data_IF_713659595102
#
_entry.id   IF_713659595102
#
_cell.length_a   1.000
_cell.length_b   1.000
_cell.length_c   1.000
_cell.angle_alpha   90.00
_cell.angle_beta   90.00
_cell.angle_gamma   90.00
#
_symmetry.space_group_name_H-M   'P 1'
#
loop_
_entity.id
_entity.type
_entity.pdbx_description
1 polymer ?
#
# COMPACT_ATOMS: atom_id res chain seq x y z
N UNK A 1 7.43 -36.28 16.39
CA UNK A 1 6.93 -35.49 14.96
C UNK A 1 7.21 -34.05 14.83
N UNK A 2 8.46 -33.80 14.73
CA UNK A 2 8.57 -32.09 14.84
C UNK A 2 7.85 -31.48 13.26
N UNK A 3 6.89 -30.67 13.93
CA UNK A 3 6.10 -29.56 12.98
C UNK A 3 7.12 -28.68 12.31
N UNK A 4 7.91 -28.77 11.71
CA UNK A 4 8.37 -27.73 11.15
C UNK A 4 7.83 -26.37 10.65
N UNK A 5 7.42 -25.89 11.31
CA UNK A 5 6.24 -25.15 11.22
C UNK A 5 6.55 -24.15 9.56
N UNK A 6 6.27 -24.16 8.48
CA UNK A 6 6.36 -23.28 7.80
C UNK A 6 6.38 -21.65 7.95
N UNK A 7 7.20 -21.35 8.24
CA UNK A 7 7.07 -19.61 7.96
C UNK A 7 6.16 -19.62 6.85
N UNK A 8 5.41 -18.84 6.74
CA UNK A 8 5.26 -18.11 5.60
C UNK A 8 5.82 -17.38 4.66
N UNK A 9 6.18 -18.02 3.11
CA UNK A 9 7.02 -16.99 2.92
C UNK A 9 6.88 -15.72 2.90
N UNK A 10 7.52 -14.81 2.57
CA UNK A 10 7.43 -13.12 3.26
C UNK A 10 6.18 -13.10 1.59
N UNK A 11 4.99 -12.62 1.57
CA UNK A 11 4.67 -12.15 0.44
C UNK A 11 5.14 -11.00 0.26
N UNK A 12 5.41 -10.89 -0.94
CA UNK A 12 5.97 -10.00 -1.88
C UNK A 12 4.96 -9.18 -2.85
N UNK A 13 4.28 -7.92 -2.92
CA UNK A 13 3.39 -7.37 -3.63
C UNK A 13 4.56 -6.69 -4.66
N UNK A 14 4.42 -6.26 -5.74
CA UNK A 14 5.48 -5.64 -7.23
C UNK A 14 4.23 -5.07 -7.34
N UNK A 15 4.56 -3.59 -7.51
CA UNK A 15 3.42 -2.92 -8.46
C UNK A 15 4.58 -1.91 -9.41
N UNK A 16 3.59 -1.73 -10.41
CA UNK A 16 4.28 -1.17 -11.82
C UNK A 16 3.35 -0.11 -12.66
N UNK A 17 3.64 1.11 -13.11
CA UNK A 17 2.92 1.99 -13.64
C UNK A 17 3.86 2.50 -14.81
N UNK A 18 3.09 3.43 -15.71
CA UNK A 18 3.67 4.28 -16.92
C UNK A 18 2.37 5.49 -16.86
N UNK A 19 2.86 6.38 -16.69
CA UNK A 19 2.31 8.07 -16.66
C UNK A 19 2.42 8.83 -17.61
N UNK A 20 1.69 9.02 -18.79
CA UNK A 20 1.97 9.98 -19.93
C UNK A 20 2.06 11.26 -19.80
N UNK A 21 1.88 12.07 -19.13
CA UNK A 21 1.46 13.61 -19.13
C UNK A 21 2.04 14.12 -17.54
N UNK A 22 2.13 12.54 -16.97
CA UNK A 22 2.51 13.29 -15.42
C UNK A 22 4.01 14.32 -15.32
N UNK A 23 4.00 15.23 -14.13
CA UNK A 23 5.09 16.30 -14.04
C UNK A 23 5.92 15.44 -13.31
N UNK A 24 7.20 15.96 -13.37
CA UNK A 24 8.45 15.67 -12.09
C UNK A 24 7.81 15.67 -11.07
N UNK A 25 6.93 16.59 -10.30
CA UNK A 25 6.34 17.00 -9.30
C UNK A 25 5.15 15.66 -8.98
N UNK A 26 4.32 15.35 -9.82
CA UNK A 26 3.86 14.48 -10.00
C UNK A 26 4.24 12.95 -9.43
N UNK A 27 4.91 12.33 -9.89
CA UNK A 27 6.20 11.68 -9.95
C UNK A 27 6.86 11.52 -8.43
N UNK A 28 6.87 12.84 -8.62
CA UNK A 28 7.92 12.81 -6.85
C UNK A 28 6.86 12.58 -5.80
N UNK A 29 5.74 13.62 -5.69
CA UNK A 29 4.72 12.97 -5.23
C UNK A 29 4.45 11.69 -4.95
N UNK A 30 3.70 11.03 -6.09
CA UNK A 30 3.25 9.58 -5.93
C UNK A 30 4.64 8.52 -5.04
N UNK A 31 5.73 8.77 -5.67
CA UNK A 31 6.97 8.33 -4.81
C UNK A 31 6.83 8.40 -3.31
N UNK A 32 6.90 9.87 -2.98
CA UNK A 32 6.58 9.70 -1.59
C UNK A 32 5.28 9.29 -0.96
N UNK A 33 4.41 9.70 -1.70
CA UNK A 33 3.07 8.63 -1.23
C UNK A 33 2.90 6.90 -0.90
N UNK A 34 3.80 6.90 -1.99
CA UNK A 34 3.84 5.07 -1.77
C UNK A 34 4.47 4.72 -0.67
N UNK A 35 5.71 5.36 -1.00
CA UNK A 35 6.98 5.00 0.23
C UNK A 35 6.15 5.33 1.89
N UNK A 36 5.44 6.77 2.04
CA UNK A 36 4.71 6.86 3.39
C UNK A 36 3.92 5.29 3.65
N UNK A 37 3.56 4.76 2.66
CA UNK A 37 2.48 3.67 2.71
C UNK A 37 3.61 2.04 3.10
N UNK A 38 4.84 2.30 3.07
CA UNK A 38 5.70 1.03 3.51
C UNK A 38 6.01 0.33 1.95
N UNK A 39 5.92 1.30 0.65
CA UNK A 39 6.19 0.30 -0.57
C UNK A 39 7.75 1.41 -0.84
N UNK A 40 8.59 -0.10 -1.01
CA UNK A 40 9.80 0.49 -1.59
C UNK A 40 10.56 0.67 -3.03
N UNK A 41 10.67 1.80 -3.70
CA UNK A 41 10.70 2.10 -4.77
C UNK A 41 12.11 1.06 -5.28
N UNK A 42 12.00 0.35 -6.00
CA UNK A 42 12.91 -0.46 -6.88
C UNK A 42 13.58 0.10 -8.23
N UNK A 43 12.97 1.39 -8.71
CA UNK A 43 13.39 2.18 -9.81
C UNK A 43 12.61 2.83 -10.97
N UNK A 44 12.22 3.88 -11.07
CA UNK A 44 11.73 4.75 -11.97
C UNK A 44 10.14 4.50 -11.29
N UNK A 45 8.91 4.03 -12.01
CA UNK A 45 7.75 3.60 -11.51
C UNK A 45 7.20 2.09 -10.79
N UNK A 46 8.32 1.45 -10.46
CA UNK A 46 8.21 0.48 -9.68
C UNK A 46 8.50 0.29 -8.55
N UNK A 47 7.74 -0.52 -7.83
CA UNK A 47 7.63 -0.09 -5.99
C UNK A 47 7.26 -1.82 -5.68
N UNK A 48 8.06 -2.33 -4.09
CA UNK A 48 7.59 -3.84 -3.83
C UNK A 48 6.94 -2.79 -2.28
N UNK A 49 6.27 -3.81 -2.28
CA UNK A 49 5.79 -4.02 -0.97
C UNK A 49 6.35 -5.49 -0.63
N UNK A 50 7.01 -5.23 0.78
CA UNK A 50 7.14 -6.73 1.90
C UNK A 50 6.49 -6.39 2.91
N UNK A 51 5.90 -7.41 3.83
CA UNK A 51 6.18 -6.91 5.23
C UNK A 51 6.11 -8.60 6.00
N UNK A 52 6.71 -8.54 6.73
CA UNK A 52 7.37 -9.96 7.87
C UNK A 52 6.51 -10.46 7.85
N UNK A 53 5.29 -10.24 8.53
CA UNK A 53 4.54 -10.56 9.35
C UNK A 53 3.20 -11.32 8.72
N UNK A 54 2.27 -9.76 7.77
CA UNK A 54 1.21 -10.62 7.28
C UNK A 54 1.00 -9.84 5.91
N UNK A 55 0.19 -9.94 5.23
CA UNK A 55 0.10 -8.66 4.56
C UNK A 55 -1.15 -7.66 4.94
N UNK A 56 -0.70 -6.56 5.34
CA UNK A 56 -1.61 -5.37 5.58
C UNK A 56 -2.40 -4.73 4.59
N UNK A 57 -2.91 -5.96 3.47
CA UNK A 57 -3.69 -5.28 2.19
C UNK A 57 -5.03 -4.16 2.44
N UNK A 58 -5.85 -3.84 3.90
CA UNK A 58 -6.92 -3.29 3.89
C UNK A 58 -6.12 -2.28 4.72
N UNK A 59 -4.78 -1.79 5.44
CA UNK A 59 -4.09 -0.60 6.08
C UNK A 59 -3.48 0.06 5.10
N UNK A 60 -2.70 -0.69 4.35
CA UNK A 60 -1.55 -0.33 3.59
C UNK A 60 -1.69 -0.43 1.96
N UNK A 61 -2.24 -1.46 1.25
CA UNK A 61 -1.85 -1.90 -0.10
C UNK A 61 -2.86 -1.08 -0.57
N UNK A 62 -4.22 -1.47 -0.56
CA UNK A 62 -5.69 -1.28 -1.05
C UNK A 62 -5.71 0.84 -0.65
N UNK A 63 -5.45 1.05 0.79
CA UNK A 63 -5.61 2.36 0.86
C UNK A 63 -4.25 3.13 -0.05
N UNK A 64 -3.29 2.86 -0.43
CA UNK A 64 -2.22 3.49 -1.32
C UNK A 64 -3.18 3.42 -2.68
N UNK A 65 -3.66 2.11 -3.59
CA UNK A 65 -3.54 2.17 -4.67
C UNK A 65 -4.58 2.88 -5.22
N UNK A 66 -6.05 3.22 -3.66
CA UNK A 66 -7.27 3.67 -3.68
C UNK A 66 -6.97 5.57 -4.41
N UNK A 67 -5.72 5.87 -3.36
CA UNK A 67 -4.98 6.90 -3.21
C UNK A 67 -4.68 7.43 -4.72
N UNK A 68 -3.69 6.63 -5.07
CA UNK A 68 -3.09 6.67 -6.57
C UNK A 68 -3.78 6.85 -7.77
N UNK A 69 -5.07 6.00 -7.63
CA UNK A 69 -6.39 5.99 -8.36
C UNK A 69 -7.19 7.84 -8.38
N UNK A 70 -7.33 8.04 -7.39
CA UNK A 70 -7.50 9.23 -6.65
C UNK A 70 -7.10 10.52 -7.15
N UNK A 71 -5.58 10.65 -6.99
CA UNK A 71 -4.52 11.30 -7.39
C UNK A 71 -4.42 11.47 -8.98
N UNK A 72 -4.35 10.42 -9.76
CA UNK A 72 -4.24 10.60 -11.04
C UNK A 72 -5.74 11.22 -11.73
N UNK A 73 -6.61 10.95 -11.13
CA UNK A 73 -7.85 10.96 -12.05
C UNK A 73 -8.39 12.65 -11.65
N UNK A 74 -7.69 13.29 -10.37
CA UNK A 74 -8.29 14.81 -10.12
C UNK A 74 -6.85 15.50 -10.82
N UNK A 75 -6.20 15.17 -11.11
CA UNK A 75 -4.99 15.81 -12.23
C UNK A 75 -5.18 15.75 -13.64
N UNK A 76 -5.74 14.90 -14.10
CA UNK A 76 -6.00 14.17 -15.23
C UNK A 76 -5.08 13.78 -15.92
N UNK A 77 -4.77 12.91 -15.12
CA UNK A 77 -2.92 12.37 -15.70
C UNK A 77 -3.48 10.91 -16.51
N UNK A 78 -3.36 10.79 -17.70
CA UNK A 78 -3.20 9.51 -18.24
C UNK A 78 -2.18 8.41 -17.39
N UNK A 79 -2.82 7.44 -17.57
CA UNK A 79 -2.29 6.11 -17.25
C UNK A 79 -2.13 5.09 -18.47
N UNK A 80 -1.08 4.65 -18.95
CA UNK A 80 -0.68 3.83 -19.97
C UNK A 80 -1.20 2.51 -19.52
N UNK A 81 -0.36 2.29 -18.33
CA UNK A 81 -0.30 0.71 -17.89
C UNK A 81 -0.72 1.09 -16.52
N UNK A 82 -0.66 0.31 -15.30
CA UNK A 82 -0.90 -0.35 -14.60
C UNK A 82 -0.74 -1.61 -14.53
N UNK A 83 0.09 -2.50 -13.49
CA UNK A 83 0.30 -3.94 -12.95
C UNK A 83 0.63 -3.82 -11.88
N UNK A 84 -0.17 -4.88 -10.81
CA UNK A 84 0.12 -5.25 -9.55
C UNK A 84 0.37 -7.08 -9.55
N UNK A 85 1.65 -7.35 -9.34
CA UNK A 85 2.11 -8.73 -8.84
C UNK A 85 1.79 -9.55 -7.84
N UNK A 86 0.96 -9.96 -7.31
CA UNK A 86 0.80 -10.51 -5.90
C UNK A 86 1.47 -12.40 -6.02
N UNK A 87 2.27 -11.85 -5.34
CA UNK A 87 2.97 -13.68 -4.96
C UNK A 87 2.88 -13.89 -3.52
N UNK A 88 1.61 -14.07 -3.05
CA UNK A 88 1.14 -14.48 -1.40
C UNK A 88 0.70 -15.88 -1.58
N UNK A 89 0.81 -16.56 -0.48
CA UNK A 89 0.11 -17.73 -0.26
C UNK A 89 -1.15 -17.55 0.94
N UNK A 90 -2.22 -17.17 0.58
CA UNK A 90 -3.01 -17.20 1.86
C UNK A 90 -3.57 -18.45 2.16
N UNK A 91 -2.56 -18.96 3.01
CA UNK A 91 -2.54 -19.65 3.96
C UNK A 91 -3.72 -18.97 5.67
N UNK A 92 -4.60 -19.15 5.55
CA UNK A 92 -5.11 -18.64 6.85
C UNK A 92 -4.81 -19.86 8.03
N UNK A 93 -3.91 -19.81 8.77
CA UNK A 93 -3.66 -20.39 9.95
C UNK A 93 -4.43 -19.91 11.58
N UNK A 94 -5.59 -20.46 11.52
CA UNK A 94 -6.79 -20.08 12.48
C UNK A 94 -5.86 -21.90 13.43
N UNK A 95 -5.31 -22.30 13.60
CA UNK A 95 -4.93 -23.65 14.55
C UNK A 95 -4.65 -22.60 15.99
N UNK A 96 -4.33 -21.60 15.96
CA UNK A 96 -4.94 -21.17 17.43
C UNK A 96 -6.02 -20.01 17.18
N UNK A 97 -6.94 -20.33 17.85
CA UNK A 97 -8.04 -19.30 18.00
C UNK A 97 -7.69 -17.66 18.77
N UNK A 98 -7.09 -18.01 19.65
CA UNK A 98 -6.59 -16.69 20.91
C UNK A 98 -6.05 -15.76 19.63
N UNK A 99 -4.70 -16.31 18.62
CA UNK A 99 -4.06 -15.54 17.74
C UNK A 99 -5.02 -14.92 16.92
N UNK A 100 -5.03 -13.56 16.96
CA UNK A 100 -6.00 -12.29 15.55
C UNK A 100 -5.61 -13.29 14.17
N UNK A 101 -6.39 -13.14 13.43
CA UNK A 101 -6.32 -13.26 12.12
C UNK A 101 -6.09 -12.05 11.02
N UNK A 102 -5.30 -11.15 11.79
CA UNK A 102 -4.92 -10.20 10.88
C UNK A 102 -5.15 -8.93 11.54
N UNK A 103 -4.73 -7.39 11.03
CA UNK A 103 -4.75 -5.88 11.73
C UNK A 103 -6.17 -5.47 11.25
N UNK A 104 -7.03 -5.41 12.42
CA UNK A 104 -8.61 -4.34 11.70
C UNK A 104 -8.08 -3.35 11.34
N UNK A 105 -9.02 -2.59 10.15
CA UNK A 105 -8.87 -1.51 9.40
C UNK A 105 -8.80 -0.31 10.57
N UNK A 106 -7.29 0.45 9.93
CA UNK A 106 -7.34 1.46 11.10
C UNK A 106 -7.99 3.07 10.27
N UNK A 107 -8.20 3.90 11.12
CA UNK A 107 -8.22 5.31 11.20
C UNK A 107 -7.53 6.44 10.45
N UNK A 108 -7.52 7.16 10.16
CA UNK A 108 -6.34 7.85 9.17
C UNK A 108 -5.21 8.04 10.19
N UNK A 109 -5.88 8.64 12.14
CA UNK A 109 -4.72 8.93 12.79
C UNK A 109 -4.41 7.35 13.00
N UNK A 110 -4.81 6.07 13.25
CA UNK A 110 -4.38 4.62 13.43
C UNK A 110 -3.23 4.07 12.49
N UNK A 111 -3.40 4.53 11.33
CA UNK A 111 -2.29 4.04 10.29
C UNK A 111 -1.20 4.82 10.13
N UNK A 112 0.67 3.64 10.49
CA UNK A 112 1.39 4.02 10.54
C UNK A 112 2.02 4.21 8.99
N UNK A 113 2.21 5.76 9.10
CA UNK A 113 2.90 6.14 7.88
C UNK A 113 4.50 5.97 8.49
N UNK A 114 5.04 5.85 7.25
CA UNK A 114 6.83 5.36 7.04
C UNK A 114 7.26 7.08 6.94
N UNK A 115 8.69 7.48 7.03
CA UNK A 115 8.99 8.49 6.85
C UNK A 115 9.49 8.36 5.06
N UNK A 116 9.35 9.20 3.91
CA UNK A 116 9.34 8.69 2.31
C UNK A 116 11.16 9.38 2.69
N UNK A 117 11.73 9.45 1.59
CA UNK A 117 12.90 9.98 0.59
C UNK A 117 12.91 11.20 0.33
N UNK A 118 11.26 11.87 0.35
CA UNK A 118 11.21 13.09 -0.13
C UNK A 118 9.72 13.39 0.24
N UNK A 119 9.86 14.17 0.78
CA UNK A 119 7.99 14.70 1.64
C UNK A 119 7.46 15.50 0.68
N UNK A 120 6.97 14.96 -0.31
CA UNK A 120 6.24 16.26 -1.41
C UNK A 120 4.87 15.72 -0.78
N UNK A 121 4.39 14.65 -0.28
CA UNK A 121 3.18 13.99 -0.10
C UNK A 121 3.11 14.42 1.45
N UNK A 122 1.93 14.58 1.87
CA UNK A 122 1.43 15.14 2.99
C UNK A 122 1.09 14.06 4.05
N UNK A 123 1.35 13.84 5.20
CA UNK A 123 0.70 12.97 6.15
C UNK A 123 -1.14 13.49 6.61
N UNK A 124 -1.14 14.93 6.71
CA UNK A 124 -2.45 15.37 6.80
C UNK A 124 -3.50 14.36 5.90
N UNK A 125 -3.06 14.88 4.09
CA UNK A 125 -4.08 14.30 3.05
C UNK A 125 -3.98 13.23 3.15
N UNK A 126 -2.86 12.12 3.28
CA UNK A 126 -3.30 11.07 3.37
C UNK A 126 -4.42 10.48 4.69
N UNK A 127 -3.96 11.05 6.14
CA UNK A 127 -4.98 10.38 6.90
C UNK A 127 -6.52 11.00 6.57
N UNK A 128 -6.38 12.30 6.01
CA UNK A 128 -7.64 12.30 5.44
C UNK A 128 -8.54 11.67 4.93
N UNK A 129 -7.95 11.39 3.42
CA UNK A 129 -8.18 10.59 2.38
C UNK A 129 -9.03 9.24 2.93
N UNK A 130 -7.87 8.44 3.93
CA UNK A 130 -8.47 7.31 4.45
C UNK A 130 -9.60 7.54 5.42
N UNK A 131 -9.78 8.99 6.29
CA UNK A 131 -10.94 8.69 7.27
C UNK A 131 -12.63 9.29 5.65
N UNK A 132 -11.92 9.91 4.96
CA UNK A 132 -12.94 10.12 3.91
C UNK A 132 -13.72 9.16 3.11
N UNK A 133 -12.88 7.85 2.88
CA UNK A 133 -13.15 6.73 2.54
C UNK A 133 -14.16 5.76 3.33
N UNK A 134 -13.57 5.84 4.73
CA UNK A 134 -14.32 5.20 6.10
C UNK A 134 -15.45 5.84 5.99
N UNK A 135 -15.66 7.06 5.88
CA UNK A 135 -17.02 7.95 5.67
C UNK A 135 -18.01 8.02 4.48
N UNK A 136 -17.53 7.06 3.04
CA UNK A 136 -18.05 7.43 2.16
C UNK A 136 -19.25 6.39 2.38
N UNK A 137 -19.83 5.45 3.15
CA UNK A 137 -20.86 4.60 3.35
C UNK A 137 -21.75 5.07 4.73
N UNK A 138 -21.55 5.79 4.82
CA UNK A 138 -22.47 6.48 5.95
C UNK A 138 -23.80 7.59 5.57
#
# INVERSE_FOLDING_TARGET
>A
MLYLGLNPAPTMLTLSFDLADATPNDRNYLRSMFERFGWKRLGGSVFRYKDENNDDWLNRVVPSIMFFRSFIVERDIHLKFFTIDANSTSFLDHSDEAIPLGVPPETGAGVQLEEPTNNQSSVGTIRDFIDAASNATR
#
